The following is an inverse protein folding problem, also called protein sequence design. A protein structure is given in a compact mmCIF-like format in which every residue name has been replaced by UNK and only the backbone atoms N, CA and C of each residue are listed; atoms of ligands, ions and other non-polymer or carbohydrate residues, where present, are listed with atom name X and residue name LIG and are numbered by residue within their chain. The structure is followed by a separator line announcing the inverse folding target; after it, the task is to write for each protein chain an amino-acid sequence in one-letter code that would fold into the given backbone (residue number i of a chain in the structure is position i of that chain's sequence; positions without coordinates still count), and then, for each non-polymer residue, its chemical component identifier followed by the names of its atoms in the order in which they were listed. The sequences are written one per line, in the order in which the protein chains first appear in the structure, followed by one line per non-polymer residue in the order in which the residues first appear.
data_IF_710522424080
#
_entry.id   IF_710522424080
#
_cell.length_a   1.000
_cell.length_b   1.000
_cell.length_c   1.000
_cell.angle_alpha   90.00
_cell.angle_beta   90.00
_cell.angle_gamma   90.00
#
_symmetry.space_group_name_H-M   'P 1'
#
loop_
_entity.id
_entity.type
_entity.pdbx_description
1 polymer ?
#
# COMPACT_ATOMS: atom_id res chain seq x y z
N UNK A 1 -7.63 -7.73 -13.15
CA UNK A 1 -6.64 -7.06 -13.01
C UNK A 1 -6.01 -6.63 -12.11
N UNK A 2 -6.73 -5.92 -11.26
CA UNK A 2 -6.35 -5.98 -9.39
C UNK A 2 -5.60 -6.96 -8.69
N UNK A 3 -6.16 -8.25 -8.85
CA UNK A 3 -5.16 -9.07 -8.36
C UNK A 3 -3.88 -9.62 -8.71
N UNK A 4 -3.92 -9.50 -10.24
CA UNK A 4 -2.50 -9.41 -10.61
C UNK A 4 -1.45 -8.50 -10.45
N UNK A 5 -2.04 -7.63 -10.77
CA UNK A 5 -0.91 -6.31 -10.17
C UNK A 5 -0.14 -6.47 -8.64
N UNK A 6 -1.52 -6.76 -7.71
CA UNK A 6 -0.97 -7.43 -6.06
C UNK A 6 -0.10 -8.30 -6.09
N UNK A 7 -0.28 -9.48 -6.66
CA UNK A 7 0.57 -10.12 -6.89
C UNK A 7 2.09 -10.34 -7.57
N UNK A 8 2.15 -9.28 -8.24
CA UNK A 8 3.16 -8.92 -8.41
C UNK A 8 3.62 -7.58 -7.82
N UNK A 9 3.32 -6.78 -7.27
CA UNK A 9 3.53 -6.00 -6.37
C UNK A 9 4.00 -6.05 -4.93
N UNK A 10 3.71 -7.52 -5.05
CA UNK A 10 3.62 -8.04 -3.38
C UNK A 10 5.28 -8.83 -3.72
N UNK A 11 5.50 -9.04 -5.19
CA UNK A 11 7.00 -9.95 -5.06
C UNK A 11 7.89 -8.39 -5.35
N UNK A 12 7.57 -7.68 -5.48
CA UNK A 12 9.05 -6.37 -5.76
C UNK A 12 8.88 -5.45 -4.14
N UNK A 13 7.74 -5.61 -3.56
CA UNK A 13 7.90 -5.06 -1.79
C UNK A 13 8.70 -6.43 -1.36
N UNK A 14 8.48 -7.78 -1.52
CA UNK A 14 9.29 -8.62 -0.96
C UNK A 14 11.20 -8.14 -1.14
N UNK A 15 11.25 -8.04 -2.76
CA UNK A 15 12.39 -7.84 -2.78
C UNK A 15 13.12 -6.74 -2.46
N UNK A 16 12.71 -5.85 -2.15
CA UNK A 16 12.73 -4.21 -1.81
C UNK A 16 13.65 -4.76 -0.15
N UNK A 17 12.52 -5.44 1.04
CA UNK A 17 12.90 -5.51 1.67
C UNK A 17 14.36 -6.91 2.09
N UNK A 18 14.78 -7.98 1.73
CA UNK A 18 15.45 -8.74 1.64
C UNK A 18 16.71 -8.28 0.55
N UNK A 19 16.54 -7.72 -0.51
CA UNK A 19 17.86 -7.68 -1.36
C UNK A 19 18.05 -6.10 -1.24
N UNK A 20 17.26 -5.10 -0.86
CA UNK A 20 18.08 -3.49 -0.64
C UNK A 20 18.03 -3.21 0.92
N UNK A 21 16.99 -3.41 1.58
CA UNK A 21 16.72 -2.87 2.87
C UNK A 21 17.85 -3.21 3.93
N UNK A 22 17.62 -5.09 3.77
CA UNK A 22 18.61 -5.84 4.81
C UNK A 22 19.73 -5.49 4.82
N UNK A 23 20.50 -5.06 3.47
CA UNK A 23 22.17 -4.12 2.85
C UNK A 23 22.44 -2.92 3.68
N UNK A 24 21.44 -2.56 4.00
CA UNK A 24 21.72 -1.16 4.57
C UNK A 24 21.34 -1.10 6.43
N UNK A 25 20.16 -1.43 6.75
CA UNK A 25 20.10 -1.46 7.93
C UNK A 25 20.75 -2.53 8.72
N UNK A 26 21.60 -2.92 9.72
CA UNK A 26 22.41 -3.96 10.67
C UNK A 26 21.68 -4.11 11.86
N UNK A 27 20.81 -3.45 12.50
CA UNK A 27 20.38 -3.71 13.79
C UNK A 27 19.75 -5.09 13.77
N UNK A 28 19.36 -5.74 14.71
CA UNK A 28 19.05 -7.03 14.48
C UNK A 28 17.45 -7.17 14.74
N UNK A 29 17.23 -6.55 15.51
CA UNK A 29 15.80 -6.25 15.64
C UNK A 29 14.65 -5.49 14.21
N UNK A 30 15.66 -4.45 13.25
CA UNK A 30 15.23 -4.06 12.07
C UNK A 30 15.18 -5.10 10.90
N UNK A 31 16.08 -5.94 11.02
CA UNK A 31 16.46 -7.46 10.25
C UNK A 31 15.31 -8.03 10.76
N UNK A 32 15.09 -8.41 11.86
CA UNK A 32 13.91 -9.43 12.10
C UNK A 32 12.87 -8.91 11.86
N UNK A 33 12.40 -7.73 11.87
CA UNK A 33 11.07 -7.06 11.65
C UNK A 33 10.80 -6.93 9.75
N UNK A 34 11.71 -6.62 9.31
CA UNK A 34 11.84 -6.81 7.54
C UNK A 34 11.60 -7.81 7.26
N UNK A 35 12.19 -9.09 7.89
CA UNK A 35 11.93 -10.88 7.44
C UNK A 35 10.36 -10.88 7.71
N UNK A 36 10.10 -10.62 8.59
CA UNK A 36 8.57 -10.94 9.35
C UNK A 36 7.94 -10.65 8.17
N UNK A 37 7.75 -9.02 7.86
CA UNK A 37 7.37 -8.38 6.54
C UNK A 37 7.37 -9.55 5.19
N UNK A 38 8.37 -9.80 5.13
CA UNK A 38 9.09 -10.23 3.44
C UNK A 38 8.33 -11.19 3.62
N UNK A 39 8.06 -12.15 4.57
CA UNK A 39 7.57 -13.30 4.69
C UNK A 39 5.74 -13.31 4.78
N UNK A 40 5.10 -12.03 5.47
CA UNK A 40 3.84 -11.95 4.92
C UNK A 40 3.41 -11.38 3.50
N UNK A 41 4.16 -10.62 2.73
CA UNK A 41 3.84 -10.65 1.51
C UNK A 41 4.36 -12.30 0.61
N UNK A 42 5.14 -13.29 1.29
CA UNK A 42 4.98 -14.40 0.40
C UNK A 42 3.67 -14.94 1.12
N UNK A 43 2.89 -14.65 1.90
CA UNK A 43 1.36 -15.30 2.10
C UNK A 43 0.32 -14.50 1.32
N UNK A 44 0.78 -13.52 0.79
CA UNK A 44 -0.06 -12.72 0.17
C UNK A 44 -0.19 -12.65 -1.18
N UNK A 45 1.19 -13.16 -1.61
CA UNK A 45 1.33 -13.60 -3.14
C UNK A 45 0.56 -14.40 -3.27
N UNK A 46 0.80 -16.13 -2.33
CA UNK A 46 0.24 -16.72 -1.98
C UNK A 46 -1.81 -16.79 -2.39
N UNK A 47 -2.34 -15.87 -1.55
CA UNK A 47 -3.57 -15.77 -0.96
C UNK A 47 -3.64 -15.27 -2.63
N UNK A 48 -3.19 -14.52 -3.27
CA UNK A 48 -4.02 -13.81 -4.47
C UNK A 48 -3.84 -14.67 -5.61
N UNK A 49 -2.58 -15.19 -5.61
CA UNK A 49 -3.02 -16.43 -6.57
C UNK A 49 -3.96 -17.46 -6.56
N UNK A 50 -4.11 -18.19 -5.05
CA UNK A 50 -5.48 -18.93 -4.67
C UNK A 50 -6.77 -17.81 -5.17
N UNK A 51 -6.86 -16.77 -5.49
CA UNK A 51 -8.13 -15.98 -5.55
C UNK A 51 -7.90 -16.02 -7.27
N UNK A 52 -6.93 -15.84 -7.81
CA UNK A 52 -7.11 -16.39 -9.49
C UNK A 52 -7.12 -17.23 -9.67
N UNK A 53 -6.78 -18.21 -9.02
CA UNK A 53 -7.05 -19.50 -9.69
C UNK A 53 -8.84 -20.17 -8.87
N UNK A 54 -9.26 -19.50 -7.81
CA UNK A 54 -10.46 -20.02 -7.87
C UNK A 54 -11.86 -19.45 -8.82
N UNK A 55 -11.18 -18.06 -9.24
CA UNK A 55 -12.02 -17.41 -10.31
C UNK A 55 -11.75 -18.00 -11.73
N UNK A 56 -10.91 -18.98 -11.93
CA UNK A 56 -10.84 -19.80 -12.85
C UNK A 56 -9.87 -18.61 -14.25
N UNK A 57 -8.76 -18.05 -13.55
CA UNK A 57 -7.74 -17.26 -14.30
C UNK A 57 -6.62 -18.07 -15.04
N UNK A 58 -6.40 -17.94 -16.07
CA UNK A 58 -5.05 -18.86 -15.99
C UNK A 58 -4.04 -18.71 -16.52
N UNK A 59 -3.01 -19.28 -16.07
CA UNK A 59 -1.62 -18.68 -15.58
C UNK A 59 -1.18 -17.87 -16.53
N UNK A 60 -0.96 -18.02 -17.87
CA UNK A 60 -0.71 -17.29 -18.97
C UNK A 60 -1.17 -15.81 -19.03
N UNK A 61 -2.02 -15.31 -18.37
CA UNK A 61 -2.92 -14.37 -18.16
C UNK A 61 -2.43 -13.44 -16.70
N UNK A 62 -1.40 -13.76 -16.15
CA UNK A 62 -1.08 -13.05 -14.67
C UNK A 62 -0.47 -11.33 -15.08
N UNK A 63 0.11 -11.95 -16.41
CA UNK A 63 1.09 -10.62 -16.88
C UNK A 63 0.06 -9.65 -17.38
N UNK A 64 -1.52 -10.24 -17.38
CA UNK A 64 -2.22 -9.45 -18.36
C UNK A 64 -2.31 -7.76 -18.11
N UNK A 65 -2.14 -7.49 -16.98
CA UNK A 65 -2.13 -6.07 -16.45
C UNK A 65 -1.38 -5.21 -17.04
N UNK A 66 -0.20 -5.63 -17.16
CA UNK A 66 0.72 -4.84 -18.25
C UNK A 66 0.70 -4.39 -19.48
N UNK A 67 -0.89 -4.98 -19.89
CA UNK A 67 -1.13 -4.07 -21.45
C UNK A 67 -1.74 -3.04 -21.13
N UNK A 68 -2.06 -2.98 -20.02
CA UNK A 68 -2.60 -1.50 -19.70
C UNK A 68 -1.74 -0.67 -18.95
N UNK A 69 -1.85 0.63 -20.06
CA UNK A 69 -0.79 1.86 -19.23
C UNK A 69 -0.67 2.22 -18.04
N UNK A 70 -1.70 2.60 -17.43
CA UNK A 70 -2.26 3.19 -15.54
C UNK A 70 -1.31 1.66 -14.98
N UNK A 71 -1.75 0.58 -15.07
CA UNK A 71 -1.19 -0.57 -14.14
C UNK A 71 0.11 -0.43 -14.37
N UNK A 72 0.77 -0.42 -15.73
CA UNK A 72 2.22 -0.52 -16.37
C UNK A 72 2.64 0.42 -15.16
N UNK A 73 2.35 1.61 -15.43
CA UNK A 73 3.19 2.97 -14.98
C UNK A 73 3.47 3.08 -13.47
N UNK A 74 2.07 2.44 -12.63
CA UNK A 74 2.20 1.73 -11.15
C UNK A 74 3.54 0.71 -10.95
N UNK A 75 3.29 0.06 -11.54
CA UNK A 75 4.50 -0.86 -11.36
C UNK A 75 5.23 -0.69 -11.94
N UNK A 76 5.94 -0.01 -13.02
CA UNK A 76 7.62 0.38 -13.55
C UNK A 76 8.00 1.43 -12.13
N UNK A 77 6.74 2.48 -11.89
CA UNK A 77 7.70 3.07 -10.49
C UNK A 77 8.05 2.42 -9.43
N UNK A 78 7.53 1.64 -9.08
CA UNK A 78 7.86 0.70 -8.02
C UNK A 78 9.68 0.04 -7.96
N UNK A 79 9.75 -0.38 -9.66
CA UNK A 79 11.53 -0.33 -9.83
C UNK A 79 12.29 0.66 -9.25
N UNK A 80 12.17 1.73 -9.04
CA UNK A 80 13.00 2.85 -8.66
C UNK A 80 13.84 2.71 -7.21
N UNK A 81 14.29 2.00 -7.37
CA UNK A 81 15.03 1.80 -5.61
C UNK A 81 16.72 2.25 -6.15
N UNK A 82 17.16 3.09 -4.83
CA UNK A 82 18.43 3.81 -4.62
C UNK A 82 18.96 3.83 -3.08
N UNK A 83 19.99 3.13 -2.70
CA UNK A 83 20.49 3.10 -1.51
C UNK A 83 21.90 3.58 -1.37
N UNK A 84 22.40 4.02 -2.46
CA UNK A 84 23.78 4.48 -2.16
C UNK A 84 24.48 5.38 -1.42
N UNK A 85 23.19 6.50 -1.07
CA UNK A 85 23.54 7.88 -0.09
C UNK A 85 22.76 7.90 1.42
N UNK A 86 22.71 8.44 2.37
CA UNK A 86 21.97 8.62 3.35
C UNK A 86 20.31 9.01 2.83
N UNK A 87 20.94 9.98 1.97
CA UNK A 87 19.74 10.60 1.17
C UNK A 87 18.75 9.81 0.64
N UNK A 88 19.00 9.01 -0.45
CA UNK A 88 18.76 7.63 -1.14
C UNK A 88 17.98 6.51 -0.48
N UNK A 89 18.54 6.99 0.57
CA UNK A 89 18.03 5.27 1.83
C UNK A 89 16.87 5.89 2.21
N UNK A 90 16.89 7.41 2.95
CA UNK A 90 15.89 8.10 2.91
C UNK A 90 14.61 8.33 2.42
N UNK A 91 14.85 8.59 1.01
CA UNK A 91 13.64 8.65 0.19
C UNK A 91 13.69 7.40 0.14
N UNK A 92 14.13 6.15 -0.53
CA UNK A 92 13.28 5.01 -0.82
C UNK A 92 12.67 4.33 -0.10
N UNK A 93 12.96 4.70 1.95
CA UNK A 93 12.36 3.68 2.74
C UNK A 93 11.35 4.87 2.99
N UNK A 94 11.17 6.70 2.97
CA UNK A 94 9.95 6.96 2.92
C UNK A 94 8.71 6.73 1.69
N UNK A 95 9.11 6.78 0.29
CA UNK A 95 8.41 6.42 -1.05
C UNK A 95 7.99 5.07 -1.05
N UNK A 96 8.65 4.17 -0.30
CA UNK A 96 8.59 2.57 -0.42
C UNK A 96 7.19 2.42 0.50
N UNK A 97 7.47 2.81 2.23
CA UNK A 97 6.55 2.93 2.84
C UNK A 97 5.18 3.37 2.80
N UNK A 98 5.60 4.50 2.89
CA UNK A 98 4.43 5.88 3.20
C UNK A 98 3.34 5.61 1.97
N UNK A 99 4.03 5.71 0.85
CA UNK A 99 3.32 6.02 -0.57
C UNK A 99 3.34 4.99 -1.74
N UNK A 100 4.41 3.28 -1.68
CA UNK A 100 4.02 2.09 -2.34
C UNK A 100 3.20 1.48 -1.52
N UNK A 101 3.54 1.02 -0.25
CA UNK A 101 2.52 0.04 0.46
C UNK A 101 1.58 1.03 1.01
N UNK A 102 1.62 2.17 1.23
CA UNK A 102 0.80 2.96 2.75
C UNK A 102 -0.34 4.00 1.62
N UNK A 103 -0.22 4.01 0.40
CA UNK A 103 -1.16 4.91 -0.54
C UNK A 103 -1.56 3.97 -1.73
N UNK A 104 -0.25 3.46 -3.01
CA UNK A 104 -0.68 3.05 -4.08
C UNK A 104 -1.51 1.64 -4.20
N UNK A 105 -1.94 1.07 -2.82
CA UNK A 105 -2.29 -0.56 -3.30
C UNK A 105 -4.02 0.09 -2.22
N UNK A 106 -4.30 1.15 -1.72
CA UNK A 106 -5.60 1.62 -0.93
C UNK A 106 -6.52 1.96 -2.06
N UNK A 107 -6.63 2.67 -3.31
CA UNK A 107 -7.77 2.64 -4.32
C UNK A 107 -8.01 1.15 -4.67
N UNK A 108 -7.28 0.34 -4.79
CA UNK A 108 -7.41 -1.14 -5.11
C UNK A 108 -8.24 -2.04 -3.93
N UNK A 109 -7.90 -1.69 -2.71
CA UNK A 109 -8.38 -2.25 -1.23
C UNK A 109 -9.91 -1.51 -1.08
N UNK A 110 -10.31 -0.27 -1.82
CA UNK A 110 -11.47 0.00 -1.39
C UNK A 110 -12.66 -0.11 -2.27
N UNK A 111 -11.77 -0.47 -3.59
CA UNK A 111 -12.58 -0.94 -4.88
C UNK A 111 -13.25 -2.41 -4.95
N UNK A 112 -11.84 -3.26 -4.04
CA UNK A 112 -12.51 -4.48 -4.04
C UNK A 112 -13.21 -4.55 -2.59
N UNK A 113 -13.20 -3.85 -1.34
CA UNK A 113 -14.08 -3.97 0.05
C UNK A 113 -15.21 -3.52 -0.10
N UNK A 114 -15.45 -2.64 -1.28
CA UNK A 114 -16.84 -2.35 -1.84
C UNK A 114 -17.77 -4.23 -2.22
N UNK A 115 -17.29 -4.69 -2.58
CA UNK A 115 -17.70 -6.04 -2.93
C UNK A 115 -18.63 -6.85 -1.33
N UNK A 116 -17.95 -7.26 -0.50
CA UNK A 116 -18.75 -7.68 0.84
C UNK A 116 -19.30 -6.87 1.40
N UNK A 117 -19.01 -5.53 1.42
CA UNK A 117 -20.49 -4.54 1.69
C UNK A 117 -21.91 -4.37 1.13
N UNK A 118 -21.86 -5.10 -0.09
CA UNK A 118 -23.08 -5.79 -1.07
C UNK A 118 -23.02 -7.22 -0.74
N UNK A 119 -22.92 -8.18 0.06
CA UNK A 119 -22.93 -9.26 -0.01
C UNK A 119 -22.45 -10.47 -0.90
N UNK A 120 -21.64 -10.01 -1.37
CA UNK A 120 -20.37 -10.49 -2.73
C UNK A 120 -19.79 -10.71 -2.14
N UNK A 121 -18.59 -12.10 -2.93
CA UNK A 121 -17.06 -12.19 -2.33
C UNK A 121 -16.50 -11.88 -1.25
N UNK A 122 -17.16 -12.76 -0.35
CA UNK A 122 -16.69 -12.43 1.30
C UNK A 122 -15.60 -13.46 1.51
N UNK A 123 -15.41 -14.07 1.40
CA UNK A 123 -13.87 -15.00 0.93
C UNK A 123 -12.45 -13.96 0.48
N UNK A 124 -12.91 -13.24 -0.41
CA UNK A 124 -12.04 -12.39 -1.22
C UNK A 124 -12.02 -11.09 -0.22
N UNK A 125 -13.18 -10.85 -0.08
CA UNK A 125 -13.01 -9.44 1.35
C UNK A 125 -12.47 -9.79 2.11
N UNK A 126 -12.65 -10.72 3.13
CA UNK A 126 -11.65 -11.60 3.94
C UNK A 126 -10.03 -11.64 3.92
N UNK A 127 -9.79 -12.01 3.06
CA UNK A 127 -8.63 -11.80 2.41
C UNK A 127 -7.64 -10.49 2.20
N UNK A 128 -8.17 -9.34 1.77
CA UNK A 128 -7.89 -8.23 1.09
C UNK A 128 -7.85 -7.63 2.60
N UNK A 129 -9.08 -7.75 3.90
CA UNK A 129 -8.92 -7.10 4.88
C UNK A 129 -7.58 -7.27 6.12
N UNK A 130 -7.50 -8.98 5.32
CA UNK A 130 -6.18 -9.25 6.14
C UNK A 130 -4.59 -8.16 5.52
N UNK A 131 -4.74 -8.21 4.27
CA UNK A 131 -3.43 -7.81 3.47
C UNK A 131 -3.69 -5.86 3.96
N UNK A 132 -4.74 -5.11 4.08
CA UNK A 132 -4.66 -3.99 4.58
C UNK A 132 -4.19 -3.74 5.90
N UNK A 133 -4.73 -4.91 6.88
CA UNK A 133 -4.07 -4.82 8.26
C UNK A 133 -2.46 -4.96 8.20
N UNK A 134 -2.19 -5.91 7.66
CA UNK A 134 -0.69 -5.74 7.67
C UNK A 134 0.03 -5.31 6.77
N UNK A 135 -0.30 -4.38 5.47
CA UNK A 135 0.42 -3.30 4.95
C UNK A 135 0.42 -1.86 5.72
N UNK A 136 -0.82 -1.71 6.81
CA UNK A 136 -0.91 -1.03 7.51
C UNK A 136 0.18 -1.02 8.71
N UNK A 137 1.00 -1.95 8.85
CA UNK A 137 1.42 -2.44 10.18
C UNK A 137 3.28 -2.43 9.57
N UNK A 138 3.39 -2.73 7.93
CA UNK A 138 4.57 -2.91 7.70
C UNK A 138 4.69 -0.76 7.43
N UNK A 139 3.92 -0.38 6.89
CA UNK A 139 3.43 1.05 6.19
C UNK A 139 4.07 2.20 7.84
N UNK A 140 3.52 1.58 8.77
CA UNK A 140 3.71 2.51 10.43
C UNK A 140 4.66 2.15 10.93
N UNK A 141 5.41 0.72 11.30
CA UNK A 141 6.59 0.48 11.30
C UNK A 141 7.52 0.77 10.47
N UNK A 142 8.04 1.01 9.14
CA UNK A 142 8.83 1.73 8.21
C UNK A 142 8.99 3.13 8.14
N UNK A 143 7.55 4.15 8.50
CA UNK A 143 8.01 5.14 8.48
C UNK A 143 8.49 5.51 9.92
N UNK A 144 8.26 4.61 11.03
CA UNK A 144 9.20 5.00 12.38
C UNK A 144 10.25 4.99 12.10
N UNK A 145 10.89 3.56 11.21
CA UNK A 145 12.59 3.49 11.09
C UNK A 145 12.69 4.83 10.38
N UNK A 146 11.85 5.48 9.26
CA UNK A 146 12.20 6.55 8.71
C UNK A 146 12.36 7.58 8.98
N UNK A 147 11.81 8.09 10.31
CA UNK A 147 12.02 8.78 11.36
C UNK A 147 13.14 8.83 12.28
N UNK A 148 13.02 7.57 12.81
CA UNK A 148 14.70 7.16 13.76
C UNK A 148 15.87 7.72 12.56
N UNK A 149 15.92 7.12 11.18
CA UNK A 149 16.88 7.52 10.42
C UNK A 149 17.07 9.02 10.17
N UNK A 150 16.15 9.80 10.31
CA UNK A 150 16.41 10.76 10.14
C UNK A 150 16.75 11.78 11.50
N UNK A 151 15.86 10.92 12.37
CA UNK A 151 16.84 11.87 13.76
C UNK A 151 18.31 11.38 14.05
N UNK A 152 18.70 10.11 13.72
CA UNK A 152 20.12 10.49 13.68
C UNK A 152 20.99 10.80 12.95
N UNK A 153 20.40 11.26 11.56
CA UNK A 153 20.74 12.38 10.39
C UNK A 153 20.41 13.07 9.79
N UNK A 154 20.11 14.18 11.09
CA UNK A 154 19.21 15.64 10.95
C UNK A 154 19.66 16.15 10.08
N UNK A 155 21.04 16.48 9.10
CA UNK A 155 21.49 17.10 7.69
C UNK A 155 20.93 16.64 6.84
N UNK A 156 20.25 15.30 6.82
CA UNK A 156 19.35 15.05 5.64
C UNK A 156 18.01 15.27 5.32
N UNK A 157 17.17 15.64 6.37
CA UNK A 157 16.28 16.89 6.14
C UNK A 157 15.63 18.06 5.99
N UNK A 158 16.39 18.23 4.28
CA UNK A 158 16.42 19.12 4.01
C UNK A 158 15.36 19.74 3.14
N UNK A 159 15.06 21.10 2.37
CA UNK A 159 13.97 21.07 1.74
C UNK A 159 13.97 20.30 0.35
N UNK A 160 15.32 19.94 -0.26
CA UNK A 160 15.62 19.15 -1.43
C UNK A 160 15.01 17.69 -1.25
N UNK A 161 14.96 17.05 0.13
CA UNK A 161 14.50 15.97 0.12
C UNK A 161 13.02 15.83 0.64
N UNK A 162 12.39 17.14 1.37
CA UNK A 162 10.88 17.83 1.25
C UNK A 162 10.31 17.59 -0.08
N UNK A 163 11.02 18.36 -0.66
CA UNK A 163 10.82 18.59 -2.14
C UNK A 163 10.00 17.27 -2.92
N UNK A 164 11.46 16.34 -3.19
CA UNK A 164 11.36 14.89 -3.38
C UNK A 164 10.10 14.07 -3.07
N UNK A 165 10.39 14.26 -1.69
CA UNK A 165 8.79 13.56 -0.81
C UNK A 165 7.05 13.85 -1.51
N UNK A 166 6.93 15.12 -1.24
CA UNK A 166 5.70 15.60 -2.57
C UNK A 166 5.85 15.17 -3.38
N UNK A 167 6.91 15.36 -4.51
CA UNK A 167 6.48 14.75 -5.87
C UNK A 167 6.28 13.85 -5.91
N UNK A 168 6.79 12.53 -5.13
CA UNK A 168 6.76 11.13 -5.11
C UNK A 168 5.05 11.09 -4.56
N UNK A 169 4.02 11.93 -3.41
CA UNK A 169 3.28 11.23 -3.44
C UNK A 169 2.17 12.11 -4.32
N UNK A 170 2.35 13.17 -4.91
CA UNK A 170 2.00 13.69 -6.55
C UNK A 170 1.82 12.81 -7.66
N UNK A 171 2.97 12.23 -7.92
CA UNK A 171 3.33 11.38 -8.74
C UNK A 171 2.40 10.20 -8.68
N UNK A 172 2.45 9.43 -7.30
CA UNK A 172 1.43 8.22 -6.94
C UNK A 172 -0.06 8.60 -7.10
N UNK A 173 -0.27 9.65 -6.72
CA UNK A 173 -1.78 10.25 -6.46
C UNK A 173 -2.20 10.43 -7.96
N UNK A 174 -1.08 10.93 -9.08
CA UNK A 174 -1.62 10.86 -10.31
C UNK A 174 -1.97 9.97 -11.00
N UNK A 175 -1.09 8.63 -10.72
CA UNK A 175 -1.16 7.04 -10.73
C UNK A 175 -2.21 6.21 -10.11
N UNK A 176 -2.80 6.66 -9.37
CA UNK A 176 -3.81 6.17 -8.72
C UNK A 176 -5.23 7.06 -9.59
N UNK A 177 -5.20 8.25 -9.39
CA UNK A 177 -6.13 8.91 -10.86
C UNK A 177 -6.69 8.12 -12.01
N UNK A 178 -5.72 7.98 -12.58
CA UNK A 178 -5.59 7.07 -14.01
C UNK A 178 -6.02 5.69 -13.64
N UNK A 179 -5.79 4.65 -12.22
CA UNK A 179 -6.42 3.66 -12.40
C UNK A 179 -7.32 3.40 -11.91
N UNK A 180 -8.09 4.49 -11.03
CA UNK A 180 -9.32 4.79 -10.67
C UNK A 180 -10.38 5.27 -12.20
N UNK A 181 -9.91 5.95 -13.11
CA UNK A 181 -10.13 5.84 -13.89
C UNK A 181 -10.71 5.15 -15.05
N UNK A 182 -9.69 3.95 -14.94
CA UNK A 182 -9.81 2.90 -15.84
C UNK A 182 -10.64 2.04 -15.36
N UNK A 183 -10.73 2.10 -13.91
CA UNK A 183 -11.52 0.88 -13.20
C UNK A 183 -13.11 1.55 -12.76
N UNK A 184 -13.23 2.93 -13.46
CA UNK A 184 -14.74 2.96 -13.74
C UNK A 184 -15.45 3.74 -14.55
N UNK A 185 -14.43 3.17 -16.07
CA UNK A 185 -14.59 3.13 -17.37
C UNK A 185 -16.33 2.74 -17.84
N UNK A 186 -16.35 1.65 -17.80
CA UNK A 186 -17.92 0.96 -17.43
C UNK A 186 -18.94 2.07 -16.77
N UNK A 187 -18.81 3.22 -15.77
CA UNK A 187 -19.65 3.60 -15.06
C UNK A 187 -19.49 3.61 -13.72
N UNK A 188 -20.23 3.72 -12.39
CA UNK A 188 -20.17 4.29 -11.25
C UNK A 188 -20.69 2.49 -10.75
N UNK A 189 -19.61 1.97 -9.73
CA UNK A 189 -19.89 0.78 -8.77
C UNK A 189 -21.26 1.30 -7.79
N UNK A 190 -21.81 0.14 -7.50
CA UNK A 190 -22.78 0.07 -6.57
C UNK A 190 -22.61 0.77 -4.94
N UNK A 191 -22.68 1.75 -5.02
CA UNK A 191 -22.61 2.50 -3.61
C UNK A 191 -21.03 3.01 -3.71
N UNK A 192 -20.78 3.24 -4.44
CA UNK A 192 -18.88 3.67 -5.03
C UNK A 192 -18.76 4.20 -6.23
N UNK A 193 -18.15 5.84 -5.93
CA UNK A 193 -18.11 6.47 -7.65
C UNK A 193 -16.72 6.62 -7.28
N UNK A 194 -16.01 6.78 -8.75
CA UNK A 194 -14.58 7.44 -8.84
C UNK A 194 -14.24 8.37 -8.06
N UNK A 195 -15.12 9.79 -8.09
CA UNK A 195 -14.65 10.89 -7.53
C UNK A 195 -13.85 10.59 -5.81
N UNK A 196 -15.13 9.66 -5.28
CA UNK A 196 -15.44 9.64 -3.74
C UNK A 196 -13.79 8.39 -3.53
N UNK A 197 -13.65 7.43 -4.44
CA UNK A 197 -11.98 6.87 -4.26
C UNK A 197 -10.87 7.94 -4.76
N UNK A 198 -11.29 8.80 -5.66
CA UNK A 198 -9.88 9.61 -5.58
C UNK A 198 -9.78 10.71 -4.65
N UNK A 199 -10.73 10.88 -3.83
CA UNK A 199 -10.55 12.08 -2.41
C UNK A 199 -10.19 10.85 -1.61
N UNK A 200 -10.54 9.77 -1.43
CA UNK A 200 -9.89 8.86 -0.52
C UNK A 200 -8.70 8.62 -1.04
N UNK A 201 -7.75 8.58 -2.27
CA UNK A 201 -6.35 8.87 -2.04
C UNK A 201 -6.20 9.81 -1.57
N UNK A 202 -6.41 11.50 -2.10
CA UNK A 202 -5.95 12.34 -1.35
C UNK A 202 -5.84 12.28 -0.14
N UNK A 203 -7.24 12.12 0.61
CA UNK A 203 -6.89 12.55 2.34
C UNK A 203 -6.18 10.60 2.75
N UNK A 204 -6.01 9.66 2.19
CA UNK A 204 -4.74 8.87 2.50
C UNK A 204 -3.01 9.51 2.45
N UNK A 205 -2.96 10.39 1.21
CA UNK A 205 -1.69 10.97 0.89
C UNK A 205 -1.27 11.83 1.76
N UNK A 206 -2.00 12.37 2.34
CA UNK A 206 -2.02 14.05 3.49
C UNK A 206 -1.89 13.18 4.29
N UNK A 207 -2.67 12.00 4.81
CA UNK A 207 -2.33 11.46 5.91
C UNK A 207 -0.67 11.04 6.02
N UNK A 208 -0.16 10.13 4.95
CA UNK A 208 0.78 9.68 4.71
C UNK A 208 1.86 10.65 4.80
N UNK A 209 2.04 12.21 4.64
CA UNK A 209 2.78 13.32 4.55
C UNK A 209 2.88 13.98 6.12
N UNK A 210 1.89 13.78 6.27
CA UNK A 210 1.41 13.83 7.86
C UNK A 210 2.44 12.97 8.96
N UNK A 211 2.08 11.89 8.67
CA UNK A 211 2.78 10.74 9.12
C UNK A 211 4.80 10.79 9.00
N UNK A 212 5.19 11.36 8.14
CA UNK A 212 6.39 11.69 7.39
C UNK A 212 7.29 13.07 8.09
N UNK A 213 6.11 13.62 8.72
CA UNK A 213 6.45 15.42 9.22
C UNK A 213 6.35 16.38 8.27
N UNK A 214 5.57 16.05 7.59
CA UNK A 214 5.21 16.99 5.82
C UNK A 214 4.09 17.45 6.64
N UNK A 215 3.74 18.64 5.75
CA UNK A 215 1.83 18.95 5.42
C UNK A 215 1.24 18.60 4.67
N UNK A 216 -0.23 18.72 4.72
CA UNK A 216 -1.06 18.21 3.76
C UNK A 216 -0.88 19.28 2.67
N UNK A 217 -1.39 18.42 1.09
CA UNK A 217 -0.92 19.54 0.01
C UNK A 217 -2.60 19.15 -0.54
N UNK A 218 -3.52 18.28 -0.17
CA UNK A 218 -4.77 18.10 -0.50
C UNK A 218 -6.03 18.81 0.11
N UNK A 219 -7.25 19.26 -0.51
CA UNK A 219 -8.22 20.13 0.17
C UNK A 219 -9.61 18.90 0.44
N UNK A 220 -8.59 17.60 1.52
CA UNK A 220 -9.47 16.45 1.60
C UNK A 220 -8.87 16.16 3.01
N UNK A 221 -9.80 17.09 4.09
CA UNK A 221 -9.88 16.67 5.59
C UNK A 221 -10.47 15.47 6.04
N UNK A 222 -11.12 14.77 6.07
CA UNK A 222 -12.22 13.69 6.27
C UNK A 222 -11.98 12.77 4.96
N UNK A 223 -11.66 11.47 5.83
CA UNK A 223 -12.04 10.32 5.77
C UNK A 223 -13.96 10.08 4.47
N UNK A 224 -13.74 10.31 3.03
CA UNK A 224 -15.23 10.23 2.54
C UNK A 224 -15.65 8.64 2.24
N UNK A 225 -14.85 7.36 2.68
CA UNK A 225 -15.32 6.13 3.00
C UNK A 225 -15.29 5.05 4.39
N UNK A 226 -16.17 6.51 4.86
CA UNK A 226 -16.13 6.27 6.39
C UNK A 226 -16.62 4.64 7.01
N UNK A 227 -17.59 4.03 5.34
CA UNK A 227 -17.30 2.55 5.75
C UNK A 227 -16.69 1.67 6.03
N UNK A 228 -15.45 2.03 5.02
CA UNK A 228 -14.43 1.40 5.11
C UNK A 228 -13.54 0.94 6.31
N UNK A 229 -13.64 2.67 6.98
CA UNK A 229 -12.92 2.22 8.26
C UNK A 229 -13.68 1.59 9.21
N UNK A 230 -15.23 1.56 9.12
CA UNK A 230 -16.64 0.70 10.16
C UNK A 230 -15.84 -1.11 9.64
N UNK A 231 -15.24 -1.08 8.25
CA UNK A 231 -15.31 -2.53 7.96
C UNK A 231 -14.05 -3.00 8.68
N UNK A 232 -13.10 -2.07 8.56
CA UNK A 232 -11.58 -2.42 8.80
C UNK A 232 -11.37 -2.65 10.46
N UNK A 233 -11.96 -1.74 11.32
CA UNK A 233 -12.47 -1.84 12.68
C UNK A 233 -12.92 -2.78 12.93
N UNK A 234 -13.92 -2.96 12.57
CA UNK A 234 -15.00 -4.68 12.92
C UNK A 234 -13.80 -6.12 13.21
N UNK A 235 -13.10 -6.17 12.47
CA UNK A 235 -12.00 -7.35 11.97
C UNK A 235 -11.08 -6.87 13.41
N UNK A 236 -10.80 -5.87 13.67
CA UNK A 236 -9.50 -5.33 14.81
C UNK A 236 -10.15 -6.01 15.71
N UNK A 237 -11.52 -5.48 16.15
CA UNK A 237 -12.37 -5.54 17.76
C UNK A 237 -12.75 -7.42 17.90
N UNK A 238 -13.16 -8.26 16.88
CA UNK A 238 -13.21 -9.37 17.06
C UNK A 238 -11.89 -10.58 17.55
N UNK A 239 -10.56 -10.06 17.11
CA UNK A 239 -9.65 -10.71 17.10
C UNK A 239 -9.35 -10.65 18.91
N UNK A 240 -9.48 -9.20 19.20
CA UNK A 240 -9.53 -8.90 20.65
C UNK A 240 -10.45 -9.52 21.43
N UNK A 241 -11.27 -10.08 21.14
CA UNK A 241 -12.44 -11.02 22.65
C UNK A 241 -12.20 -12.06 22.04
N UNK A 242 -11.38 -12.91 20.83
CA UNK A 242 -10.72 -14.28 20.85
C UNK A 242 -9.59 -14.56 21.34
N UNK A 243 -8.63 -13.55 21.82
CA UNK A 243 -7.71 -13.84 22.30
C UNK A 243 -8.16 -13.54 24.22
N UNK A 244 -9.01 -12.84 24.76
CA UNK A 244 -9.34 -12.53 25.67
C UNK A 244 -10.19 -14.02 26.30
N UNK A 245 -10.39 -15.14 25.60
CA UNK A 245 -11.12 -16.55 25.95
C UNK A 245 -10.09 -17.60 25.64
N UNK A 246 -8.50 -17.20 25.17
CA UNK A 246 -7.56 -18.20 25.50
C UNK A 246 -6.66 -17.99 26.89
N UNK A 247 -7.16 -17.00 27.56
CA UNK A 247 -6.50 -17.18 28.74
C UNK A 247 -7.19 -17.53 29.81
#
# INVERSE_FOLDING_TARGET
QIFRFFTQADVEVNNCYLRHYTTVFKPTEVLMMMTAFASMETVHVAAYSHLLDTIGMPESEYSAFMKYKEMKDKYDYMQNFNVESKEDIAKTVAVFSAFTEGLQLFASFAILLNFPRFNKMKGMGQIVTWSVRDETLHCNSMIRLFKEFINENPHIWTPQLKKELYEACRTIVHHEDAFIDLAFEMGPMNGLTAQEVKDYIRFIGNRRLVQLGLEPIYDVQKNPLTWLDTMLNAVAVSYTHLRAHVT
#
